data_IF_374907057020
#
_entry.id   IF_374907057020
#
_cell.length_a   1.000
_cell.length_b   1.000
_cell.length_c   1.000
_cell.angle_alpha   90.00
_cell.angle_beta   90.00
_cell.angle_gamma   90.00
#
_symmetry.space_group_name_H-M   'P 1'
#
loop_
_entity.id
_entity.type
_entity.pdbx_description
1 polymer ?
#
# COMPACT_ATOMS: atom_id res chain seq x y z
N UNK A 1 -25.23 -15.17 3.64
CA UNK A 1 -25.42 -14.04 2.95
C UNK A 1 -24.15 -13.69 2.35
N UNK A 2 -24.46 -13.53 0.76
CA UNK A 2 -22.52 -13.37 -0.06
C UNK A 2 -22.27 -12.01 0.45
N UNK A 3 -20.85 -11.60 0.81
CA UNK A 3 -20.36 -10.67 1.11
C UNK A 3 -21.00 -9.86 -0.01
N UNK A 4 -21.41 -9.71 -1.05
CA UNK A 4 -21.81 -8.22 -1.87
C UNK A 4 -23.35 -8.02 -1.67
N UNK A 5 -24.14 -9.35 -1.16
CA UNK A 5 -25.74 -9.07 -0.71
C UNK A 5 -25.66 -8.10 0.83
N UNK A 6 -25.24 -8.74 1.29
CA UNK A 6 -24.76 -8.20 2.86
C UNK A 6 -25.04 -7.01 3.01
N UNK A 7 -23.42 -5.87 2.13
CA UNK A 7 -22.87 -4.92 1.98
C UNK A 7 -24.56 -3.80 1.33
N UNK A 8 -25.09 -5.21 0.05
CA UNK A 8 -26.41 -3.80 -0.33
C UNK A 8 -27.46 -3.88 0.40
N UNK A 9 -27.72 -4.52 1.67
CA UNK A 9 -28.67 -4.94 2.62
C UNK A 9 -27.80 -3.50 3.61
N UNK A 10 -26.98 -3.15 4.06
CA UNK A 10 -26.22 -2.29 5.11
C UNK A 10 -26.73 -1.28 4.49
N UNK A 11 -26.19 -1.62 2.81
CA UNK A 11 -25.73 0.43 1.91
C UNK A 11 -27.55 0.94 1.82
N UNK A 12 -28.62 0.08 1.66
CA UNK A 12 -30.00 0.39 1.97
C UNK A 12 -30.27 1.02 3.13
N UNK A 13 -29.78 0.21 4.05
CA UNK A 13 -30.54 1.02 5.22
C UNK A 13 -29.47 1.74 5.68
N UNK A 14 -28.79 2.23 5.70
CA UNK A 14 -27.79 3.20 6.22
C UNK A 14 -27.61 4.52 5.58
N UNK A 15 -27.81 4.42 4.04
CA UNK A 15 -28.05 5.41 2.88
C UNK A 15 -29.08 5.61 2.42
N UNK A 16 -29.88 4.89 2.28
CA UNK A 16 -31.43 5.15 1.73
C UNK A 16 -32.85 5.54 2.66
N UNK A 17 -32.27 4.35 3.93
CA UNK A 17 -33.35 4.73 5.12
C UNK A 17 -32.92 5.71 6.16
N UNK A 18 -31.72 5.78 6.41
CA UNK A 18 -30.91 7.03 7.08
C UNK A 18 -31.19 6.22 8.22
N UNK A 19 -30.71 4.80 8.98
CA UNK A 19 -30.40 4.40 9.55
C UNK A 19 -29.21 4.70 10.36
N UNK A 20 -29.24 4.70 11.47
CA UNK A 20 -27.99 5.18 12.30
C UNK A 20 -26.86 3.89 12.36
N UNK A 21 -25.47 3.95 11.62
CA UNK A 21 -24.86 2.73 11.04
C UNK A 21 -24.99 1.57 13.12
N UNK A 22 -24.63 2.71 14.18
CA UNK A 22 -24.72 2.20 15.22
C UNK A 22 -25.56 0.79 15.49
N UNK A 23 -26.87 1.76 15.35
CA UNK A 23 -28.43 1.04 15.73
C UNK A 23 -28.41 -0.27 14.37
N UNK A 24 -27.77 -0.35 13.77
CA UNK A 24 -27.39 -1.46 12.36
C UNK A 24 -26.61 -2.79 13.31
N UNK A 25 -25.46 -2.05 13.18
CA UNK A 25 -24.40 -2.92 14.06
C UNK A 25 -25.04 -3.50 15.53
N UNK A 26 -25.51 -3.26 16.57
CA UNK A 26 -26.45 -3.86 17.60
C UNK A 26 -27.59 -4.71 17.57
N UNK A 27 -28.65 -4.29 16.11
CA UNK A 27 -29.71 -5.41 15.96
C UNK A 27 -28.46 -6.81 14.95
N UNK A 28 -27.68 -6.14 14.13
CA UNK A 28 -26.99 -7.63 13.35
C UNK A 28 -25.94 -8.31 14.11
N UNK A 29 -25.57 -8.21 15.02
CA UNK A 29 -24.44 -8.24 15.95
C UNK A 29 -22.86 -8.26 15.32
N UNK A 30 -23.40 -6.93 14.34
CA UNK A 30 -21.75 -6.82 13.48
C UNK A 30 -20.91 -5.32 14.02
N UNK A 31 -19.95 -4.96 14.10
CA UNK A 31 -19.26 -3.86 14.30
C UNK A 31 -19.59 -2.88 13.46
N UNK A 32 -19.39 -1.68 13.89
CA UNK A 32 -19.92 -0.50 13.27
C UNK A 32 -18.37 -0.48 12.10
N UNK A 33 -16.90 -0.93 12.36
CA UNK A 33 -16.06 -0.63 11.63
C UNK A 33 -16.49 -2.28 10.16
N UNK A 34 -16.74 -3.03 10.80
CA UNK A 34 -17.05 -3.80 9.81
C UNK A 34 -18.64 -3.16 8.54
N UNK A 35 -19.32 -2.67 9.46
CA UNK A 35 -20.20 -2.10 8.38
C UNK A 35 -19.96 -0.89 7.35
N UNK A 36 -19.33 -0.41 8.00
CA UNK A 36 -18.74 0.73 7.62
C UNK A 36 -17.48 0.72 6.04
N UNK A 37 -16.98 -0.38 6.31
CA UNK A 37 -16.32 -0.99 5.38
C UNK A 37 -17.00 -1.70 4.54
N UNK A 38 -18.16 -2.58 5.03
CA UNK A 38 -18.96 -3.19 3.63
C UNK A 38 -19.65 -2.46 2.91
N UNK A 39 -19.89 -1.20 3.41
CA UNK A 39 -21.11 -0.03 2.74
C UNK A 39 -19.74 0.80 1.94
N UNK A 40 -18.63 1.32 2.08
CA UNK A 40 -17.96 1.59 1.05
C UNK A 40 -17.53 0.98 0.17
N UNK A 41 -17.31 -0.25 0.32
CA UNK A 41 -16.98 -1.26 -0.78
C UNK A 41 -18.39 -1.35 -2.01
N UNK A 42 -19.47 -1.60 -1.10
CA UNK A 42 -20.68 -1.69 -2.00
C UNK A 42 -21.05 0.22 -2.77
N UNK A 43 -20.60 0.91 -1.90
CA UNK A 43 -21.09 2.37 -2.44
C UNK A 43 -19.87 2.80 -3.64
N UNK A 44 -18.48 2.14 -3.33
CA UNK A 44 -17.59 2.26 -4.51
C UNK A 44 -18.04 1.10 -6.21
N UNK A 45 -18.86 0.14 -5.89
CA UNK A 45 -19.82 -0.20 -6.60
C UNK A 45 -20.60 0.42 -7.77
N UNK A 46 -21.63 1.16 -6.86
CA UNK A 46 -22.83 2.11 -7.14
C UNK A 46 -21.98 2.78 -8.09
N UNK A 47 -21.18 3.67 -7.62
CA UNK A 47 -20.77 5.20 -7.80
C UNK A 47 -19.83 4.47 -9.38
N UNK A 48 -19.72 3.26 -9.76
CA UNK A 48 -18.69 3.02 -10.99
C UNK A 48 -19.74 1.83 -11.68
N UNK A 49 -21.04 1.89 -11.82
CA UNK A 49 -21.87 1.27 -12.09
C UNK A 49 -21.67 -0.34 -12.03
N UNK A 50 -21.09 -0.79 -11.10
CA UNK A 50 -20.39 -2.11 -10.67
C UNK A 50 -22.09 -3.21 -10.39
N UNK A 51 -22.27 -4.14 -10.92
CA UNK A 51 -23.34 -4.84 -10.35
C UNK A 51 -22.96 -6.37 -10.28
N UNK A 52 -21.97 -6.92 -10.56
CA UNK A 52 -21.58 -8.17 -10.80
C UNK A 52 -21.14 -8.40 -9.42
N UNK A 53 -21.35 -9.20 -8.37
CA UNK A 53 -21.17 -9.71 -7.32
C UNK A 53 -20.05 -10.62 -7.42
N UNK A 54 -19.75 -11.12 -8.21
CA UNK A 54 -18.17 -12.07 -8.55
C UNK A 54 -17.20 -10.70 -8.88
N UNK A 55 -17.25 -9.62 -8.35
CA UNK A 55 -15.84 -8.95 -8.67
C UNK A 55 -15.68 -8.12 -7.24
N UNK A 56 -17.03 -8.82 -6.37
CA UNK A 56 -16.98 -8.01 -5.05
C UNK A 56 -15.37 -7.49 -4.42
N UNK A 57 -14.74 -9.19 -4.72
CA UNK A 57 -12.96 -9.24 -3.92
C UNK A 57 -12.13 -8.87 -4.62
N UNK A 58 -12.46 -8.28 -6.16
CA UNK A 58 -11.48 -7.40 -6.33
C UNK A 58 -11.22 -6.00 -5.71
N UNK A 59 -12.73 -5.66 -5.59
CA UNK A 59 -12.56 -3.80 -5.07
C UNK A 59 -12.55 -4.14 -3.16
N UNK A 60 -12.59 -5.09 -2.87
CA UNK A 60 -12.56 -5.21 -1.45
C UNK A 60 -10.70 -4.63 -1.24
N UNK A 61 -9.76 -6.07 -2.60
CA UNK A 61 -8.46 -5.66 -2.15
C UNK A 61 -8.28 -4.22 -2.06
N UNK A 62 -8.64 -3.48 -3.53
CA UNK A 62 -8.45 -2.28 -3.68
C UNK A 62 -8.47 -1.66 -2.90
N UNK A 63 -9.75 -1.56 -2.26
CA UNK A 63 -10.28 -0.41 -1.45
C UNK A 63 -9.20 -0.10 0.18
N UNK A 64 -9.08 -1.87 0.33
CA UNK A 64 -8.54 -2.06 1.76
C UNK A 64 -7.45 -1.04 1.98
N UNK A 65 -6.22 -1.26 1.39
CA UNK A 65 -4.96 -0.48 1.53
C UNK A 65 -5.19 1.08 1.77
N UNK A 66 -4.23 1.60 2.87
CA UNK A 66 -4.03 2.94 3.20
C UNK A 66 -3.34 4.01 1.81
N UNK A 67 -2.07 3.07 1.60
CA UNK A 67 -1.22 3.97 0.41
C UNK A 67 -2.00 4.01 -1.30
N UNK A 68 -3.11 2.96 -0.72
CA UNK A 68 -4.35 3.42 -2.51
C UNK A 68 -4.91 3.94 -2.12
N UNK A 69 -5.63 4.38 -0.90
CA UNK A 69 -6.59 5.60 -0.31
C UNK A 69 -6.01 6.94 -1.15
N UNK A 70 -4.68 7.02 -0.44
CA UNK A 70 -3.79 8.01 -0.76
C UNK A 70 -3.37 8.30 -2.78
N UNK A 71 -3.10 7.46 -3.11
CA UNK A 71 -3.00 7.83 -3.97
C UNK A 71 -4.42 7.95 -5.17
N UNK A 72 -5.67 7.63 -4.85
CA UNK A 72 -6.54 7.79 -5.21
C UNK A 72 -7.19 9.55 -5.23
N UNK A 73 -6.65 9.62 -3.94
CA UNK A 73 -6.71 11.59 -4.31
C UNK A 73 -5.81 11.96 -4.33
N UNK A 74 -4.74 11.76 -5.01
CA UNK A 74 -3.95 11.95 -5.99
C UNK A 74 -4.10 11.95 -7.25
N UNK A 75 -4.84 11.26 -7.93
CA UNK A 75 -5.35 10.88 -9.31
C UNK A 75 -6.75 10.15 -9.18
N UNK A 76 -7.46 11.12 -9.49
CA UNK A 76 -9.18 10.38 -9.30
C UNK A 76 -9.76 10.08 -10.32
N UNK A 77 -9.02 9.98 -11.14
CA UNK A 77 -9.58 9.02 -12.78
C UNK A 77 -8.89 7.30 -12.63
N UNK A 78 -7.97 7.27 -11.18
CA UNK A 78 -7.78 5.92 -11.27
C UNK A 78 -8.41 4.94 -10.97
N UNK A 79 -9.65 5.17 -10.11
CA UNK A 79 -10.53 4.25 -9.91
C UNK A 79 -11.17 3.50 -11.11
N UNK A 80 -12.20 4.92 -12.08
CA UNK A 80 -12.11 4.27 -13.46
C UNK A 80 -11.27 3.49 -14.00
N UNK A 81 -10.16 3.53 -14.16
CA UNK A 81 -8.79 2.81 -15.16
C UNK A 81 -9.01 1.75 -14.30
N UNK A 82 -9.22 1.10 -12.78
CA UNK A 82 -8.83 -0.14 -12.17
C UNK A 82 -10.17 -0.76 -12.59
N UNK A 83 -11.78 -0.29 -13.02
CA UNK A 83 -12.33 -0.64 -12.75
C UNK A 83 -12.96 -1.12 -14.33
N UNK A 84 -12.32 -0.73 -15.48
CA UNK A 84 -12.42 -0.78 -16.62
C UNK A 84 -11.35 -1.69 -16.65
N UNK A 85 -9.95 -2.04 -16.15
CA UNK A 85 -9.11 -3.27 -16.35
C UNK A 85 -9.68 -4.29 -15.98
N UNK A 86 -10.64 -4.43 -14.73
CA UNK A 86 -11.16 -5.60 -14.35
C UNK A 86 -12.38 -6.22 -14.78
N UNK A 87 -12.86 -4.99 -15.78
CA UNK A 87 -14.32 -5.54 -16.54
C UNK A 87 -13.26 -6.29 -18.22
N UNK A 88 -12.57 -5.33 -18.31
CA UNK A 88 -11.79 -6.25 -19.58
C UNK A 88 -11.15 -7.64 -19.77
N UNK A 89 -11.16 -7.97 -18.04
CA UNK A 89 -10.22 -8.91 -17.89
C UNK A 89 -8.74 -8.79 -17.98
N UNK A 90 -7.74 -8.03 -18.16
CA UNK A 90 -6.95 -7.46 -17.56
C UNK A 90 -6.14 -7.87 -16.33
N UNK A 91 -7.03 -7.50 -15.75
CA UNK A 91 -6.87 -7.83 -13.99
C UNK A 91 -7.93 -9.08 -14.12
N UNK A 92 -7.33 -10.30 -14.12
CA UNK A 92 -8.24 -11.41 -14.18
C UNK A 92 -8.53 -12.41 -12.74
N UNK A 93 -7.38 -12.02 -11.65
CA UNK A 93 -7.92 -12.63 -10.47
C UNK A 93 -7.79 -11.40 -9.57
N UNK A 94 -8.64 -11.47 -7.89
CA UNK A 94 -8.49 -10.28 -6.89
C UNK A 94 -7.02 -10.88 -6.68
N UNK A 95 -6.68 -11.71 -6.73
CA UNK A 95 -5.09 -11.73 -6.07
C UNK A 95 -4.19 -10.57 -6.92
N UNK A 96 -4.43 -11.01 -8.05
CA UNK A 96 -3.85 -9.79 -9.28
C UNK A 96 -3.97 -8.51 -8.64
N UNK A 97 -4.98 -7.99 -8.13
CA UNK A 97 -5.02 -7.11 -7.34
C UNK A 97 -4.64 -6.72 -5.77
N UNK A 98 -4.45 -7.32 -5.22
CA UNK A 98 -3.99 -7.59 -3.73
C UNK A 98 -2.42 -7.73 -3.98
N UNK A 99 -1.81 -8.31 -4.72
CA UNK A 99 -0.35 -8.70 -4.67
C UNK A 99 0.54 -7.43 -6.04
N UNK A 100 -0.25 -7.59 -7.15
CA UNK A 100 0.13 -6.50 -7.85
C UNK A 100 -0.10 -5.18 -8.15
N UNK A 101 -1.73 -4.92 -8.77
CA UNK A 101 -2.01 -3.97 -8.73
C UNK A 101 -1.36 -2.49 -7.47
N UNK A 102 -2.15 -3.47 -5.97
CA UNK A 102 -1.61 -2.31 -5.14
C UNK A 102 -0.26 -1.95 -4.78
N UNK A 103 1.02 -2.96 -5.62
CA UNK A 103 2.28 -2.48 -5.19
C UNK A 103 2.53 -1.52 -6.16
N UNK A 104 1.79 -1.86 -7.45
CA UNK A 104 1.98 -0.59 -8.64
C UNK A 104 1.75 0.74 -8.11
N UNK A 105 0.11 0.74 -7.59
CA UNK A 105 -0.31 2.10 -7.35
C UNK A 105 0.55 2.43 -5.97
N UNK A 106 1.10 1.58 -4.99
CA UNK A 106 1.55 2.26 -3.59
C UNK A 106 2.94 2.84 -3.77
N UNK A 107 3.53 2.77 -5.14
CA UNK A 107 4.65 2.91 -5.59
C UNK A 107 4.55 4.19 -5.85
N UNK A 108 3.43 4.67 -7.22
CA UNK A 108 3.35 5.70 -7.59
C UNK A 108 4.30 6.18 -8.75
N UNK A 109 3.98 7.32 -8.98
CA UNK A 109 5.10 8.10 -10.28
C UNK A 109 5.04 7.56 -11.27
N UNK A 110 6.45 7.33 -11.62
CA UNK A 110 6.13 6.78 -13.64
C UNK A 110 5.52 5.70 -14.10
N UNK A 111 5.77 4.92 -12.48
CA UNK A 111 5.31 3.26 -12.98
C UNK A 111 3.66 3.37 -12.98
N UNK A 112 2.96 3.94 -11.75
CA UNK A 112 1.48 4.19 -11.57
C UNK A 112 1.20 4.69 -12.92
N UNK A 113 1.57 6.28 -13.65
CA UNK A 113 1.73 6.43 -14.93
C UNK A 113 1.47 5.43 -16.23
N UNK A 114 2.53 4.84 -16.22
CA UNK A 114 2.46 3.85 -17.34
C UNK A 114 1.47 2.49 -17.50
N UNK A 115 1.02 2.44 -16.31
CA UNK A 115 -0.03 1.36 -15.93
C UNK A 115 -1.26 1.90 -16.17
N UNK A 116 -1.74 3.30 -15.72
CA UNK A 116 -2.40 3.92 -16.10
C UNK A 116 -2.94 4.11 -17.84
N UNK A 117 -1.69 4.66 -18.00
CA UNK A 117 -1.80 5.61 -19.54
C UNK A 117 -1.53 3.98 -20.57
N UNK A 118 -1.78 2.68 -20.14
CA UNK A 118 -1.79 1.34 -20.78
C UNK A 118 -0.21 1.14 -21.62
N UNK A 119 0.53 1.58 -20.88
CA UNK A 119 1.78 1.66 -21.88
C UNK A 119 2.75 0.23 -21.53
N UNK A 120 2.62 -0.39 -20.27
CA UNK A 120 2.98 -1.48 -20.06
C UNK A 120 1.98 -1.98 -19.75
N UNK A 121 2.06 -3.77 -19.52
CA UNK A 121 1.24 -4.78 -19.02
C UNK A 121 1.00 -4.75 -17.10
N UNK A 122 -0.40 -5.69 -16.99
CA UNK A 122 0.30 -5.29 -15.46
C UNK A 122 1.53 -6.14 -14.87
N UNK A 123 2.23 -7.22 -15.26
CA UNK A 123 3.10 -8.01 -14.82
C UNK A 123 4.76 -6.89 -14.96
N UNK A 124 4.57 -6.46 -16.43
CA UNK A 124 5.87 -5.49 -16.58
C UNK A 124 5.78 -4.38 -15.45
N UNK A 125 4.54 -3.42 -15.55
CA UNK A 125 4.13 -2.29 -14.43
C UNK A 125 4.89 -3.37 -12.81
N UNK A 126 4.75 -4.50 -12.36
CA UNK A 126 4.83 -4.75 -10.88
C UNK A 126 6.06 -5.24 -10.99
N UNK A 127 6.90 -6.14 -11.85
CA UNK A 127 8.53 -6.17 -12.10
C UNK A 127 9.26 -4.80 -11.57
N UNK A 128 8.73 -3.76 -12.19
CA UNK A 128 9.33 -2.16 -12.53
C UNK A 128 9.16 -1.33 -10.89
N UNK A 129 7.59 -1.96 -10.29
CA UNK A 129 7.09 -1.77 -9.08
C UNK A 129 7.71 -2.67 -7.77
N UNK A 130 8.35 -4.00 -8.08
CA UNK A 130 9.19 -4.59 -7.37
C UNK A 130 10.97 -4.11 -7.24
N UNK A 131 11.54 -3.69 -8.05
CA UNK A 131 12.72 -3.32 -8.68
C UNK A 131 13.08 -2.26 -7.99
N UNK A 132 11.95 -0.88 -8.07
CA UNK A 132 11.63 0.07 -7.26
C UNK A 132 11.59 0.26 -5.92
N UNK A 133 11.05 -0.18 -5.64
CA UNK A 133 10.56 -0.59 -4.15
C UNK A 133 11.95 -1.11 -3.30
N UNK A 134 12.82 -2.35 -3.89
CA UNK A 134 13.75 -3.07 -3.19
C UNK A 134 15.17 -2.02 -3.55
N UNK A 135 15.26 -0.77 -4.21
CA UNK A 135 15.93 -0.06 -4.33
C UNK A 135 15.95 1.41 -3.56
N UNK A 136 14.40 1.54 -3.12
CA UNK A 136 13.92 2.46 -2.44
C UNK A 136 14.28 2.03 -0.81
N UNK A 137 14.00 0.56 -0.83
CA UNK A 137 14.49 0.09 0.79
C UNK A 137 16.12 -0.16 0.90
N UNK A 138 17.08 -0.32 0.13
CA UNK A 138 18.25 -0.15 0.63
C UNK A 138 18.70 1.22 0.30
N UNK A 139 18.56 2.23 -0.18
CA UNK A 139 18.71 3.65 -0.18
C UNK A 139 18.15 4.35 1.24
N UNK A 140 16.77 3.85 1.44
CA UNK A 140 16.24 4.30 3.10
C UNK A 140 16.95 4.08 3.92
N UNK A 141 17.73 2.07 4.01
CA UNK A 141 18.51 1.98 4.97
C UNK A 141 19.86 2.64 4.96
N UNK A 142 20.12 3.37 3.78
CA UNK A 142 21.38 3.67 4.18
C UNK A 142 20.95 5.35 4.72
N UNK A 143 20.11 5.94 4.21
CA UNK A 143 19.72 7.14 4.85
C UNK A 143 19.53 7.13 6.38
N UNK A 144 18.89 6.03 6.71
CA UNK A 144 18.10 6.04 8.32
C UNK A 144 19.82 5.79 9.22
N UNK A 145 20.75 4.87 8.56
CA UNK A 145 22.19 4.79 9.00
C UNK A 145 22.70 6.28 9.04
N UNK A 146 22.61 6.58 7.61
CA UNK A 146 23.68 8.06 8.24
C UNK A 146 23.05 9.10 9.12
N UNK A 147 21.65 8.92 9.27
CA UNK A 147 21.15 9.76 10.65
C UNK A 147 20.98 9.68 11.72
N UNK A 148 21.62 8.22 11.54
CA UNK A 148 21.92 7.41 13.13
C UNK A 148 23.18 8.38 13.25
N UNK A 149 24.07 7.82 12.81
CA UNK A 149 25.38 8.08 12.47
C UNK A 149 25.73 9.55 13.26
N UNK A 150 24.88 10.56 12.13
CA UNK A 150 25.04 12.17 12.40
C UNK A 150 24.34 12.72 13.75
N UNK A 151 23.65 11.92 14.14
CA UNK A 151 22.05 12.54 15.60
C UNK A 151 23.27 12.64 16.16
N UNK A 152 23.63 13.68 17.01
CA UNK A 152 24.29 14.03 18.18
C UNK A 152 24.04 13.23 19.65
N UNK A 153 22.91 13.14 19.94
CA UNK A 153 22.66 11.82 21.00
C UNK A 153 23.29 10.88 20.74
N UNK A 154 22.86 10.71 19.64
CA UNK A 154 23.90 9.01 19.32
C UNK A 154 25.31 9.01 19.55
N UNK A 155 25.84 10.11 19.12
CA UNK A 155 27.46 10.29 19.14
C UNK A 155 27.91 10.82 20.48
N UNK A 156 27.24 11.53 21.53
CA UNK A 156 27.27 11.16 22.94
C UNK A 156 27.26 9.94 23.37
N UNK A 157 26.03 8.92 23.07
CA UNK A 157 26.02 8.00 23.47
C UNK A 157 26.87 6.89 23.71
N UNK A 158 27.88 7.02 21.99
CA UNK A 158 28.72 6.11 21.68
C UNK A 158 30.04 6.88 22.39
N UNK A 159 30.37 7.45 22.94
CA UNK A 159 31.49 8.80 23.45
C UNK A 159 31.16 8.37 24.97
N UNK A 160 30.61 7.91 25.41
CA UNK A 160 30.32 8.07 27.19
C UNK A 160 29.46 6.73 27.16
N UNK A 161 29.29 5.61 26.64
CA UNK A 161 29.50 4.24 26.52
C UNK A 161 30.48 3.35 27.40
N UNK A 162 30.27 2.08 28.35
CA UNK A 162 31.67 1.52 28.53
C UNK A 162 32.12 0.89 27.67
N UNK A 163 34.25 1.14 28.31
CA UNK A 163 35.04 1.15 27.47
C UNK A 163 34.88 -0.48 26.61
N UNK A 164 34.36 -1.24 27.36
CA UNK A 164 34.50 -2.48 26.29
C UNK A 164 33.45 -2.20 25.15
N UNK A 165 31.95 -1.76 25.15
CA UNK A 165 31.02 -1.57 24.56
C UNK A 165 31.31 -0.35 23.54
N UNK A 166 32.63 0.49 23.70
CA UNK A 166 33.11 1.78 22.81
C UNK A 166 33.94 0.36 21.55
N UNK A 167 34.98 0.08 22.17
CA UNK A 167 35.73 -1.19 21.50
C UNK A 167 35.17 -1.94 20.30
N UNK A 168 33.60 -2.31 20.85
CA UNK A 168 32.95 -3.45 19.78
C UNK A 168 32.72 -2.16 18.72
N UNK A 169 31.68 -0.91 19.11
CA UNK A 169 31.12 -0.22 18.29
C UNK A 169 32.40 0.56 17.20
N UNK A 170 33.84 1.00 18.04
CA UNK A 170 34.51 0.72 16.97
C UNK A 170 35.13 0.35 15.78
N UNK A 171 35.58 -0.93 16.35
CA UNK A 171 35.66 -2.22 15.26
C UNK A 171 34.82 -2.32 14.29
N UNK A 172 33.16 -2.18 14.81
CA UNK A 172 32.11 -2.38 14.01
C UNK A 172 32.07 -0.99 12.90
N UNK A 173 32.21 0.18 13.27
CA UNK A 173 32.62 1.69 12.57
C UNK A 173 33.85 1.28 11.46
N UNK A 174 34.80 0.48 11.94
CA UNK A 174 36.13 0.36 10.72
C UNK A 174 35.98 -0.45 9.77
N UNK A 175 34.99 -1.36 10.45
CA UNK A 175 34.37 -2.95 8.96
C UNK A 175 33.62 -1.33 8.27
N UNK A 176 32.68 -1.02 8.65
CA UNK A 176 31.51 -0.34 7.79
C UNK A 176 32.65 0.32 6.63
N UNK A 177 33.16 1.71 7.81
CA UNK A 177 33.88 2.05 6.55
C UNK A 177 34.72 1.38 5.70
N UNK A 178 35.48 0.40 5.75
CA UNK A 178 36.34 -0.41 5.05
C UNK A 178 35.31 -1.03 3.58
N UNK A 179 34.24 -1.33 4.29
CA UNK A 179 33.29 -1.25 3.31
C UNK A 179 32.69 -1.01 2.11
N UNK A 180 32.11 0.24 3.02
CA UNK A 180 31.82 1.55 1.97
C UNK A 180 32.63 2.19 0.89
N UNK A 181 34.09 2.44 1.60
CA UNK A 181 35.11 2.40 0.31
C UNK A 181 35.40 1.66 -0.87
N UNK A 182 34.98 0.22 -0.42
CA UNK A 182 34.90 -0.71 -1.30
C UNK A 182 33.99 -0.64 -2.62
N UNK A 183 32.53 -0.36 -1.68
CA UNK A 183 30.90 -0.19 -2.54
C UNK A 183 31.37 0.81 -3.11
N UNK A 184 32.11 2.27 -3.01
CA UNK A 184 32.34 3.37 -3.57
C UNK A 184 33.28 2.93 -4.70
N UNK A 185 34.35 2.52 -5.19
CA UNK A 185 35.32 2.12 -5.81
C UNK A 185 34.73 1.15 -6.82
N UNK A 186 33.75 1.26 -6.66
CA UNK A 186 32.76 -0.13 -7.45
C UNK A 186 31.63 0.79 -8.41
N UNK A 187 31.45 1.23 -7.80
CA UNK A 187 30.38 2.30 -8.02
C UNK A 187 31.09 3.63 -9.46
N UNK A 188 32.19 3.72 -9.56
CA UNK A 188 33.09 4.78 -10.32
C UNK A 188 33.33 4.12 -11.54
#
# INVERSE_FOLDING_TARGET
WAPFEQAGYLWRRSKLHGVAVDKIGREMGISVKTINHLVSIYQFMVDNHEEDPDRWSYYEEYLKPRKVQKQREEHPELDKIIVSKIRSGEISKAVDVRDKVVKIVAIGGKTLRKFMEKKETLDECYESAIERGANNQVLKKIENFKKMILDPDTKDELLYMPENQQKKCKFALLKIHKAVDQLLKKME
#
